data_IF_168388597683
#
_entry.id   IF_168388597683
#
_cell.length_a   1.000
_cell.length_b   1.000
_cell.length_c   1.000
_cell.angle_alpha   90.00
_cell.angle_beta   90.00
_cell.angle_gamma   90.00
#
_symmetry.space_group_name_H-M   'P 1'
#
loop_
_entity.id
_entity.type
_entity.pdbx_description
1 polymer ?
#
# COMPACT_ATOMS: atom_id res chain seq x y z
N UNK A 1 8.61 19.55 -15.61
CA UNK A 1 7.38 19.60 -15.26
C UNK A 1 6.98 20.35 -14.00
N UNK A 2 5.78 21.42 -13.55
CA UNK A 2 5.56 21.64 -12.42
C UNK A 2 4.65 20.67 -11.57
N UNK A 3 4.92 20.43 -10.51
CA UNK A 3 4.84 19.78 -9.80
C UNK A 3 4.27 20.13 -8.28
N UNK A 4 3.61 20.05 -7.70
CA UNK A 4 3.77 20.72 -5.98
C UNK A 4 2.92 19.82 -5.00
N UNK A 5 3.72 19.55 -3.75
CA UNK A 5 3.88 18.64 -2.82
C UNK A 5 3.07 18.84 -2.24
N UNK A 6 1.60 18.35 -1.62
CA UNK A 6 1.14 18.12 -0.36
C UNK A 6 1.44 17.11 0.62
N UNK A 7 2.00 17.49 2.02
CA UNK A 7 2.29 16.55 3.01
C UNK A 7 1.32 15.77 3.08
N UNK A 8 0.96 14.10 3.33
CA UNK A 8 -0.05 13.17 3.78
C UNK A 8 -0.95 12.97 2.84
N UNK A 9 -1.22 11.65 2.43
CA UNK A 9 -1.86 11.23 1.65
C UNK A 9 -3.19 11.42 1.73
N UNK A 10 -4.24 11.59 2.82
CA UNK A 10 -5.49 12.26 3.09
C UNK A 10 -5.68 13.36 2.68
N UNK A 11 -4.72 14.32 3.08
CA UNK A 11 -4.44 15.83 2.79
C UNK A 11 -4.75 16.28 0.90
N UNK A 12 -3.43 15.27 0.45
CA UNK A 12 -4.02 14.81 -0.72
C UNK A 12 -5.23 14.87 -1.44
N UNK A 13 -6.10 13.86 -1.07
CA UNK A 13 -7.70 13.91 -1.17
C UNK A 13 -8.44 14.97 -0.98
N UNK A 14 -8.35 15.63 0.47
CA UNK A 14 -9.13 16.38 0.77
C UNK A 14 -8.89 17.83 -0.25
N UNK A 15 -7.92 18.06 -0.31
CA UNK A 15 -7.59 19.29 -1.05
C UNK A 15 -7.76 19.21 -2.65
N UNK A 16 -7.45 18.07 -3.29
CA UNK A 16 -7.68 17.32 -4.91
C UNK A 16 -8.96 18.10 -4.89
N UNK A 17 -9.92 17.78 -4.19
CA UNK A 17 -11.32 18.83 -4.92
C UNK A 17 -11.33 20.54 -5.17
N UNK A 18 -10.30 20.96 -4.61
CA UNK A 18 -9.96 22.92 -4.99
C UNK A 18 -9.25 22.29 -6.32
N UNK A 19 -8.80 21.38 -6.45
CA UNK A 19 -7.96 21.37 -8.33
C UNK A 19 -8.90 20.64 -9.18
N UNK A 20 -9.82 21.18 -9.68
CA UNK A 20 -10.54 20.17 -10.85
C UNK A 20 -10.03 19.40 -11.90
N UNK A 21 -8.86 20.03 -12.34
CA UNK A 21 -8.01 19.77 -13.66
C UNK A 21 -6.89 19.10 -12.92
N UNK A 22 -6.15 18.70 -11.96
CA UNK A 22 -5.14 17.69 -11.33
C UNK A 22 -5.33 16.58 -11.43
N UNK A 23 -4.48 15.49 -11.25
CA UNK A 23 -3.96 14.45 -10.60
C UNK A 23 -3.23 14.68 -9.75
N UNK A 24 -3.87 13.81 -8.85
CA UNK A 24 -2.87 13.12 -7.58
C UNK A 24 -2.24 11.72 -7.28
N UNK A 25 -1.03 11.18 -6.62
CA UNK A 25 -0.65 10.28 -6.38
C UNK A 25 -0.91 9.89 -5.04
N UNK A 26 -1.43 8.86 -4.53
CA UNK A 26 -1.70 8.33 -3.36
C UNK A 26 -0.90 6.97 -2.99
N UNK A 27 -0.60 6.29 -1.68
CA UNK A 27 -0.39 5.00 -1.69
C UNK A 27 -1.74 4.37 -1.66
N UNK A 28 -2.14 3.36 -2.26
CA UNK A 28 -3.00 2.44 -2.15
C UNK A 28 -3.54 2.19 -0.57
N UNK A 29 -2.87 1.99 0.54
CA UNK A 29 -3.21 1.72 1.86
C UNK A 29 -4.05 2.55 2.23
N UNK A 30 -3.75 4.08 1.69
CA UNK A 30 -4.45 5.17 2.38
C UNK A 30 -5.97 4.74 2.46
N UNK A 31 -6.73 4.31 1.45
CA UNK A 31 -8.17 3.98 1.52
C UNK A 31 -8.45 2.61 1.50
N UNK A 32 -7.02 1.45 1.50
CA UNK A 32 -7.22 0.02 1.04
C UNK A 32 -8.30 -0.54 2.46
N UNK A 33 -8.14 -0.15 3.51
CA UNK A 33 -9.29 -0.29 4.63
C UNK A 33 -10.57 -1.23 4.56
N UNK A 34 -11.10 -1.95 4.31
CA UNK A 34 -12.35 -2.16 3.55
C UNK A 34 -13.63 -1.72 5.26
N UNK A 35 -13.66 -1.77 6.35
CA UNK A 35 -14.29 -1.30 7.53
C UNK A 35 -13.84 -0.18 8.27
N UNK A 36 -12.74 1.02 7.25
CA UNK A 36 -12.45 1.73 8.43
C UNK A 36 -13.42 3.04 7.80
N UNK A 37 -14.04 3.66 8.93
CA UNK A 37 -15.12 4.89 7.87
C UNK A 37 -14.43 6.27 7.32
N UNK A 38 -12.99 6.17 7.33
CA UNK A 38 -12.54 7.58 6.92
C UNK A 38 -11.69 6.95 5.82
N UNK A 39 -11.47 5.70 5.66
CA UNK A 39 -11.34 5.39 4.00
C UNK A 39 -12.21 5.13 3.44
N UNK A 40 -13.34 4.79 3.77
CA UNK A 40 -14.45 4.81 3.05
C UNK A 40 -14.93 6.18 2.56
N UNK A 41 -15.08 6.89 3.43
CA UNK A 41 -15.04 8.57 3.19
C UNK A 41 -13.70 9.08 1.99
N UNK A 42 -12.89 8.46 2.31
CA UNK A 42 -11.98 9.35 1.28
C UNK A 42 -11.78 8.51 -0.29
N UNK A 43 -12.37 7.16 -0.26
CA UNK A 43 -12.57 6.79 -1.25
C UNK A 43 -13.80 7.05 -2.18
N UNK A 44 -14.85 7.62 -1.59
CA UNK A 44 -15.74 8.53 -2.29
C UNK A 44 -15.87 9.70 -2.65
N UNK A 45 -14.79 10.47 -1.97
CA UNK A 45 -14.24 11.55 -2.58
C UNK A 45 -13.51 11.99 -3.84
N UNK A 46 -12.82 10.92 -4.35
CA UNK A 46 -11.68 10.66 -5.40
C UNK A 46 -11.96 9.60 -6.47
N UNK A 47 -11.86 10.01 -7.78
CA UNK A 47 -11.68 8.70 -8.54
C UNK A 47 -10.68 8.11 -8.94
N UNK A 48 -10.61 6.71 -8.73
CA UNK A 48 -9.17 5.87 -9.34
C UNK A 48 -9.55 5.61 -10.82
N UNK A 49 -7.88 6.42 -11.04
CA UNK A 49 -7.62 6.06 -12.61
C UNK A 49 -7.21 5.01 -12.87
N UNK A 50 -7.36 4.17 -13.79
CA UNK A 50 -6.64 3.11 -14.94
C UNK A 50 -4.88 3.79 -15.34
N UNK A 51 -3.92 2.58 -15.04
CA UNK A 51 -3.17 2.99 -15.51
C UNK A 51 -2.83 1.82 -16.81
N UNK A 52 -2.29 3.01 -18.31
CA UNK A 52 -2.34 2.29 -19.22
C UNK A 52 -0.93 1.90 -19.48
N UNK A 53 -0.29 1.05 -19.41
CA UNK A 53 1.23 0.59 -20.03
C UNK A 53 1.17 -0.76 -20.90
N UNK A 54 2.06 -0.08 -21.75
CA UNK A 54 2.27 -0.97 -23.52
C UNK A 54 0.57 -1.61 -24.13
N UNK A 55 -0.15 -0.36 -23.79
CA UNK A 55 -1.57 -0.92 -24.94
C UNK A 55 -2.72 -1.63 -23.90
N UNK A 56 -2.71 -2.11 -22.14
CA UNK A 56 -2.66 -2.98 -21.48
C UNK A 56 -3.47 -2.13 -20.13
N UNK A 57 -4.56 -1.93 -19.67
CA UNK A 57 -5.02 -1.45 -18.75
C UNK A 57 -5.00 -1.65 -17.66
N UNK A 58 -4.67 -1.57 -16.17
CA UNK A 58 -4.45 -1.82 -15.10
C UNK A 58 -5.18 -1.29 -14.13
N UNK A 59 -5.50 -1.77 -13.35
CA UNK A 59 -6.79 -1.58 -12.34
C UNK A 59 -5.60 -1.08 -10.56
N UNK A 60 -5.66 -0.84 -9.51
CA UNK A 60 -5.02 -0.68 -9.15
C UNK A 60 -5.94 -1.38 -7.91
N UNK A 61 -5.69 -2.78 -8.03
CA UNK A 61 -5.93 -4.10 -7.17
C UNK A 61 -4.74 -4.93 -6.03
N UNK A 62 -4.83 -5.64 -5.19
CA UNK A 62 -4.16 -6.34 -3.97
C UNK A 62 -3.61 -7.50 -5.69
N UNK A 63 -4.49 -8.12 -6.29
CA UNK A 63 -3.53 -9.27 -6.98
C UNK A 63 -2.82 -8.59 -7.93
N UNK A 64 -2.73 -7.67 -8.65
CA UNK A 64 -1.50 -6.73 -9.22
C UNK A 64 -0.48 -6.01 -9.08
N UNK A 65 -0.79 -6.24 -7.82
CA UNK A 65 0.42 -5.54 -6.49
C UNK A 65 1.02 -7.00 -6.10
N UNK A 66 0.09 -7.83 -5.95
CA UNK A 66 1.18 -9.00 -5.22
C UNK A 66 1.71 -9.77 -6.64
N UNK A 67 1.45 -9.80 -7.63
CA UNK A 67 1.82 -10.16 -9.17
C UNK A 67 2.94 -9.16 -9.55
N UNK A 68 2.98 -7.96 -8.88
CA UNK A 68 3.95 -6.71 -9.91
C UNK A 68 3.88 -6.53 -11.08
N UNK A 69 2.18 -6.84 -11.33
CA UNK A 69 1.93 -5.90 -12.95
C UNK A 69 1.70 -5.11 -13.05
N UNK A 70 1.30 -4.91 -11.68
CA UNK A 70 0.17 -3.23 -11.49
C UNK A 70 1.73 -2.60 -11.72
N UNK A 71 1.96 -1.26 -12.59
CA UNK A 71 2.88 -0.24 -12.86
C UNK A 71 3.83 0.52 -11.99
N UNK A 72 3.40 0.88 -11.37
CA UNK A 72 3.43 1.55 -9.79
C UNK A 72 3.24 0.44 -8.60
N UNK A 73 4.28 -0.58 -8.60
CA UNK A 73 4.25 -1.20 -7.55
C UNK A 73 5.63 -0.94 -7.35
N UNK A 74 6.03 -1.28 -5.93
CA UNK A 74 7.40 -1.36 -5.48
C UNK A 74 7.31 -2.25 -3.84
N UNK A 75 9.06 -2.65 -4.29
CA UNK A 75 9.06 -3.60 -2.89
C UNK A 75 9.79 -2.42 -1.91
N UNK A 76 9.69 -2.77 -0.80
CA UNK A 76 9.96 -2.00 0.52
C UNK A 76 10.77 -2.76 0.93
N UNK A 77 12.17 -2.23 1.26
CA UNK A 77 13.11 -3.07 1.75
C UNK A 77 13.49 -2.12 3.11
N UNK A 78 14.22 -3.32 4.42
CA UNK A 78 14.47 -2.76 5.20
C UNK A 78 16.33 -2.36 5.25
N UNK A 79 16.54 -1.58 5.13
CA UNK A 79 18.35 -0.98 5.57
C UNK A 79 18.70 -0.57 6.23
N UNK A 80 19.38 -1.91 6.94
CA UNK A 80 20.42 -2.15 8.05
C UNK A 80 21.61 -2.06 7.64
N UNK A 81 22.75 -1.13 8.67
CA UNK A 81 23.59 -1.35 8.91
C UNK A 81 24.72 -1.88 10.20
N UNK A 82 24.32 -3.07 10.40
CA UNK A 82 24.41 -3.68 11.39
C UNK A 82 26.09 -4.79 11.28
N UNK A 83 26.86 -5.17 11.83
CA UNK A 83 28.04 -5.99 11.35
C UNK A 83 27.25 -7.26 11.77
N UNK A 84 26.71 -7.45 12.99
CA UNK A 84 26.58 -8.40 13.87
C UNK A 84 24.49 -8.93 14.07
N UNK A 85 24.13 -10.25 14.50
CA UNK A 85 22.70 -10.11 14.67
C UNK A 85 22.00 -9.47 16.22
N UNK A 86 21.81 -8.12 15.73
CA UNK A 86 21.34 -7.28 17.09
C UNK A 86 20.13 -7.10 16.65
N UNK A 87 19.70 -6.20 17.70
CA UNK A 87 18.21 -5.58 17.37
C UNK A 87 17.34 -5.28 16.03
N UNK A 88 17.63 -4.65 15.56
CA UNK A 88 17.40 -4.41 13.79
C UNK A 88 17.29 -5.95 13.09
N UNK A 89 18.20 -6.51 13.17
CA UNK A 89 17.55 -7.98 12.94
C UNK A 89 16.97 -9.06 13.25
N UNK A 90 16.44 -8.75 14.67
CA UNK A 90 15.79 -9.60 15.64
C UNK A 90 14.20 -8.73 14.95
N UNK A 91 14.04 -7.63 15.04
CA UNK A 91 13.19 -7.03 14.31
C UNK A 91 12.58 -7.48 12.68
N UNK A 92 13.52 -6.99 12.04
CA UNK A 92 13.25 -7.93 11.05
C UNK A 92 13.22 -9.38 10.84
N UNK A 93 13.55 -10.62 11.76
CA UNK A 93 12.76 -11.55 11.43
C UNK A 93 11.19 -11.61 12.22
N UNK A 94 11.32 -10.68 13.21
CA UNK A 94 10.14 -10.81 13.23
C UNK A 94 8.63 -10.21 12.32
N UNK A 95 9.12 -9.41 11.76
CA UNK A 95 8.35 -8.41 10.56
C UNK A 95 8.41 -9.86 9.43
N UNK A 96 8.98 -11.01 9.36
CA UNK A 96 9.09 -11.75 8.21
C UNK A 96 7.91 -13.00 8.52
N UNK A 97 7.44 -12.96 9.90
CA UNK A 97 6.93 -13.77 10.53
C UNK A 97 5.08 -13.91 10.55
N UNK A 98 4.67 -14.99 10.05
CA UNK A 98 2.83 -14.75 9.82
C UNK A 98 2.15 -13.40 10.96
N UNK A 99 2.67 -13.63 11.89
CA UNK A 99 2.56 -12.22 12.96
C UNK A 99 2.69 -10.87 12.36
N UNK A 100 3.95 -10.18 11.76
CA UNK A 100 4.57 -9.59 11.48
C UNK A 100 3.62 -8.87 9.57
N UNK A 101 3.82 -10.07 9.31
CA UNK A 101 2.63 -10.50 8.08
C UNK A 101 1.34 -9.38 8.05
N UNK A 102 0.69 -10.52 8.88
CA UNK A 102 -0.61 -9.94 9.67
C UNK A 102 -0.54 -8.02 9.87
N UNK A 103 0.26 -7.33 10.61
CA UNK A 103 0.56 -6.69 10.82
C UNK A 103 0.25 -5.43 9.57
N UNK A 104 1.80 -5.74 8.88
CA UNK A 104 1.48 -5.41 7.28
C UNK A 104 0.30 -5.29 6.40
N UNK A 105 -0.88 -6.48 6.36
CA UNK A 105 -2.01 -6.49 6.01
C UNK A 105 -2.88 -5.54 6.60
N UNK A 106 -3.00 -5.52 7.78
CA UNK A 106 -3.77 -4.57 8.52
C UNK A 106 -3.51 -3.19 8.49
N UNK A 107 -2.39 -2.81 8.04
CA UNK A 107 -1.53 -1.48 7.51
C UNK A 107 -2.21 -1.02 6.28
N UNK A 108 -2.70 -2.31 5.23
CA UNK A 108 -3.64 -1.87 4.32
C UNK A 108 -2.23 -2.13 3.11
N UNK A 109 -1.34 -2.69 3.37
CA UNK A 109 0.38 -2.67 2.32
C UNK A 109 -0.05 -4.74 1.85
N UNK A 110 0.04 -4.78 1.11
CA UNK A 110 0.41 -5.97 0.27
C UNK A 110 1.53 -6.70 1.31
N UNK A 111 1.45 -7.92 1.92
CA UNK A 111 2.47 -8.89 2.42
C UNK A 111 3.46 -9.42 1.43
N UNK A 112 4.42 -9.13 1.54
CA UNK A 112 5.53 -10.06 1.34
C UNK A 112 6.05 -11.42 1.59
N UNK A 113 5.88 -12.25 2.77
CA UNK A 113 5.91 -13.84 2.90
C UNK A 113 3.90 -13.90 3.00
N UNK A 114 3.58 -14.98 2.13
CA UNK A 114 2.03 -15.18 2.61
C UNK A 114 2.12 -16.58 3.17
N UNK A 115 1.77 -16.95 4.50
CA UNK A 115 1.36 -17.89 5.37
C UNK A 115 -0.21 -18.22 5.00
N UNK A 116 -0.10 -19.81 4.69
CA UNK A 116 -1.50 -20.39 4.56
C UNK A 116 -2.23 -20.81 5.79
N UNK A 117 -3.34 -20.09 5.84
CA UNK A 117 -4.69 -20.05 7.18
C UNK A 117 -4.42 -21.24 7.45
N UNK A 118 -4.66 -21.98 8.56
CA UNK A 118 -4.48 -23.75 9.16
C UNK A 118 -5.84 -23.56 9.73
N UNK A 119 -6.82 -23.89 9.45
CA UNK A 119 -8.11 -24.11 10.15
C UNK A 119 -8.12 -25.49 10.93
N UNK A 120 -8.10 -25.42 12.37
CA UNK A 120 -8.56 -26.82 12.76
C UNK A 120 -10.03 -26.66 13.21
N UNK A 121 -10.68 -27.99 12.33
CA UNK A 121 -12.01 -28.76 12.62
C UNK A 121 -11.84 -29.65 13.68
N UNK A 122 -12.44 -29.32 15.01
CA UNK A 122 -12.91 -29.67 16.06
C UNK A 122 -14.03 -30.65 15.85
#
# INVERSE_FOLDING_TARGET
>A
MKFSIIPGNQKIIEELGKYPDKIGVIGLNTFSRPYDKTSERLREMVKVLPVVDKGKSYNADFDGLRTMEYPFTRVLYFLINEGNFNIANGFIRFSCTHLGQKIVQKEGLQPYNLYKREVQMR
#
